data_IF_143516749559
#
_entry.id   IF_143516749559
#
_cell.length_a   1.000
_cell.length_b   1.000
_cell.length_c   1.000
_cell.angle_alpha   90.00
_cell.angle_beta   90.00
_cell.angle_gamma   90.00
#
_symmetry.space_group_name_H-M   'P 1'
#
loop_
_entity.id
_entity.type
_entity.pdbx_description
1 polymer ?
#
# COMPACT_ATOMS: atom_id res chain seq x y z
N UNK A 1 7.48 -31.03 3.81
CA UNK A 1 8.19 -29.81 3.79
C UNK A 1 7.02 -28.50 3.78
N UNK A 2 6.64 -27.85 4.42
CA UNK A 2 5.48 -26.67 4.10
C UNK A 2 6.59 -25.59 3.59
N UNK A 3 6.00 -25.15 2.47
CA UNK A 3 6.90 -23.89 1.53
C UNK A 3 6.75 -23.02 3.01
N UNK A 4 7.74 -22.43 3.50
CA UNK A 4 7.87 -21.27 4.48
C UNK A 4 7.44 -20.22 3.49
N UNK A 5 6.34 -19.56 2.78
CA UNK A 5 5.64 -18.61 2.12
C UNK A 5 4.42 -17.56 2.63
N UNK A 6 4.26 -17.65 3.87
CA UNK A 6 2.78 -16.49 5.02
C UNK A 6 3.58 -15.63 5.12
N UNK A 7 4.24 -14.82 4.32
CA UNK A 7 4.65 -13.42 5.11
C UNK A 7 3.60 -12.70 3.87
N UNK A 8 2.51 -11.90 4.16
CA UNK A 8 1.74 -10.79 3.44
C UNK A 8 1.89 -9.34 4.04
N UNK A 9 2.44 -8.59 3.26
CA UNK A 9 3.09 -6.93 3.69
C UNK A 9 2.45 -6.60 3.11
N UNK A 10 0.98 -5.65 3.53
CA UNK A 10 0.37 -4.45 3.46
C UNK A 10 1.51 -3.54 3.70
N UNK A 11 1.34 -2.32 2.59
CA UNK A 11 2.22 -1.15 2.81
C UNK A 11 0.71 -0.23 2.74
N UNK A 12 0.24 0.98 3.36
CA UNK A 12 -0.63 2.10 3.52
C UNK A 12 0.41 3.26 3.66
N UNK A 13 0.78 4.11 2.18
CA UNK A 13 1.15 4.99 2.16
C UNK A 13 0.50 6.18 2.31
N UNK A 14 1.05 7.33 2.99
CA UNK A 14 0.63 8.60 2.90
C UNK A 14 1.75 9.65 2.18
N UNK A 15 1.80 10.39 1.18
CA UNK A 15 2.69 11.24 0.58
C UNK A 15 3.23 12.26 2.12
N UNK A 16 3.80 12.81 1.79
CA UNK A 16 4.29 14.09 2.71
C UNK A 16 3.71 15.62 2.51
N UNK A 17 3.47 15.68 4.15
CA UNK A 17 2.58 17.15 4.22
C UNK A 17 3.18 17.80 5.60
N UNK A 18 4.32 19.02 5.20
CA UNK A 18 4.08 19.53 5.87
C UNK A 18 3.05 20.58 6.33
N UNK A 19 2.41 20.37 7.35
CA UNK A 19 0.81 21.47 7.74
C UNK A 19 -0.20 20.74 7.86
N UNK A 20 -0.43 19.17 8.11
CA UNK A 20 -1.82 18.71 7.57
C UNK A 20 -1.92 17.21 9.26
N UNK A 21 -1.97 17.69 10.34
CA UNK A 21 -1.70 17.30 11.34
C UNK A 21 -2.26 16.13 12.65
N UNK A 22 -3.44 16.29 11.99
CA UNK A 22 -4.31 15.05 12.66
C UNK A 22 -5.00 14.55 11.46
N UNK A 23 -5.89 15.02 10.18
CA UNK A 23 -6.38 14.12 9.57
C UNK A 23 -5.82 13.11 9.07
N UNK A 24 -4.71 13.37 8.72
CA UNK A 24 -4.16 12.24 7.87
C UNK A 24 -3.56 10.84 8.35
N UNK A 25 -3.00 11.43 9.18
CA UNK A 25 -2.99 10.15 10.68
C UNK A 25 -4.41 9.63 10.88
N UNK A 26 -5.27 10.14 11.31
CA UNK A 26 -6.10 9.26 11.59
C UNK A 26 -6.63 8.15 10.36
N UNK A 27 -6.66 9.30 9.20
CA UNK A 27 -7.09 8.07 7.79
C UNK A 27 -6.27 7.36 7.62
N UNK A 28 -4.65 7.28 8.01
CA UNK A 28 -4.08 6.17 7.38
C UNK A 28 -4.11 5.43 8.67
N UNK A 29 -4.61 5.55 9.81
CA UNK A 29 -4.41 4.64 10.86
C UNK A 29 -5.65 3.93 10.81
N UNK A 30 -6.90 4.58 10.08
CA UNK A 30 -8.21 4.07 9.58
C UNK A 30 -8.01 3.40 9.11
N UNK A 31 -7.24 3.64 7.94
CA UNK A 31 -7.04 2.35 6.82
C UNK A 31 -6.68 1.40 7.19
N UNK A 32 -5.39 1.56 7.85
CA UNK A 32 -4.71 0.17 8.71
C UNK A 32 -5.89 -0.72 9.39
N UNK A 33 -7.09 0.11 10.01
CA UNK A 33 -7.66 -0.91 11.57
C UNK A 33 -8.63 -1.29 10.11
N UNK A 34 -9.14 -0.39 9.12
CA UNK A 34 -10.30 -1.03 8.09
C UNK A 34 -9.41 -2.61 7.29
N UNK A 35 -8.62 -2.58 7.02
CA UNK A 35 -7.80 -3.46 6.06
C UNK A 35 -7.63 -4.36 7.16
N UNK A 36 -7.01 -4.29 8.67
CA UNK A 36 -7.03 -5.67 9.48
C UNK A 36 -8.53 -5.97 9.76
N UNK A 37 -9.04 -5.40 10.05
CA UNK A 37 -10.87 -5.27 10.26
C UNK A 37 -11.22 -6.89 9.35
N UNK A 38 -11.42 -6.40 7.92
CA UNK A 38 -11.39 -7.18 6.97
C UNK A 38 -10.69 -8.43 6.88
N UNK A 39 -9.22 -8.23 7.00
CA UNK A 39 -8.64 -9.65 6.92
C UNK A 39 -9.12 -10.90 8.00
N UNK A 40 -9.33 -10.00 9.50
CA UNK A 40 -9.71 -10.63 10.25
C UNK A 40 -11.17 -11.31 10.65
N UNK A 41 -12.06 -10.69 9.88
CA UNK A 41 -13.42 -11.31 9.39
C UNK A 41 -13.00 -12.35 8.53
N UNK A 42 -12.48 -12.36 7.68
CA UNK A 42 -12.52 -13.66 7.26
C UNK A 42 -10.67 -15.21 7.50
N UNK A 43 -10.63 -14.73 8.65
CA UNK A 43 -10.09 -15.33 9.42
C UNK A 43 -8.25 -15.30 9.43
N UNK A 44 -7.62 -13.92 8.76
CA UNK A 44 -6.24 -13.80 8.82
C UNK A 44 -5.83 -13.00 10.21
N UNK A 45 -5.09 -13.51 10.82
CA UNK A 45 -4.34 -12.84 11.83
C UNK A 45 -3.40 -11.50 11.25
N UNK A 46 -3.63 -10.42 11.53
CA UNK A 46 -2.80 -9.35 10.93
C UNK A 46 -2.47 -8.45 12.15
N UNK A 47 -1.31 -8.01 12.00
CA UNK A 47 -0.63 -7.15 12.81
C UNK A 47 -0.15 -5.58 12.35
N UNK A 48 -0.47 -4.59 13.25
CA UNK A 48 -0.20 -3.32 12.40
C UNK A 48 0.84 -2.54 13.05
N UNK A 49 1.57 -2.15 12.01
CA UNK A 49 3.05 -1.12 12.34
C UNK A 49 3.05 -0.13 12.06
N UNK A 50 3.42 1.01 12.31
CA UNK A 50 3.93 2.31 12.41
C UNK A 50 5.29 2.58 11.87
N UNK A 51 5.61 2.75 11.03
CA UNK A 51 6.77 3.49 10.55
C UNK A 51 7.26 4.85 11.03
N UNK A 52 6.12 5.39 11.90
CA UNK A 52 6.49 7.17 12.67
C UNK A 52 7.20 7.09 13.28
N UNK A 53 7.90 5.81 14.01
CA UNK A 53 8.55 5.64 15.68
C UNK A 53 10.06 4.90 14.81
N UNK A 54 11.10 5.70 13.78
CA UNK A 54 11.67 5.10 13.14
C UNK A 54 13.18 4.59 14.10
N UNK A 55 12.94 4.87 15.16
CA UNK A 55 14.36 4.52 16.72
C UNK A 55 14.35 3.11 16.89
N UNK A 56 15.61 2.21 16.03
CA UNK A 56 15.06 1.05 16.51
C UNK A 56 14.73 -0.11 15.87
N UNK A 57 13.59 0.77 14.45
CA UNK A 57 13.10 -0.05 13.38
C UNK A 57 13.74 -0.74 12.30
N UNK A 58 14.89 0.13 11.43
CA UNK A 58 15.67 -0.27 10.65
C UNK A 58 16.42 -2.04 11.07
N UNK A 59 16.71 -2.31 12.38
CA UNK A 59 17.62 -3.29 12.60
C UNK A 59 16.65 -4.38 12.96
N UNK A 60 15.49 -3.95 13.71
CA UNK A 60 14.19 -5.26 14.61
C UNK A 60 13.23 -5.65 13.35
N UNK A 61 13.10 -4.55 12.76
CA UNK A 61 11.77 -4.87 12.04
C UNK A 61 12.34 -6.10 10.63
N UNK A 62 13.38 -6.01 10.44
CA UNK A 62 13.39 -7.18 9.55
C UNK A 62 13.70 -8.80 10.59
N UNK A 63 14.11 -8.61 11.61
CA UNK A 63 13.86 -10.12 12.41
C UNK A 63 12.74 -10.18 13.01
N UNK A 64 11.72 -9.09 13.01
CA UNK A 64 10.45 -9.63 13.71
C UNK A 64 9.60 -9.99 12.50
N UNK A 65 9.52 -9.14 11.49
CA UNK A 65 8.85 -10.05 10.13
C UNK A 65 9.09 -11.21 9.66
N UNK A 66 11.06 -11.77 9.81
CA UNK A 66 11.54 -13.07 10.05
C UNK A 66 10.72 -13.53 10.86
N UNK A 67 10.78 -13.74 12.67
CA UNK A 67 10.71 -14.41 13.64
C UNK A 67 9.14 -14.60 13.64
N UNK A 68 8.06 -13.49 13.39
CA UNK A 68 6.72 -13.78 13.50
C UNK A 68 6.20 -13.83 11.90
N UNK A 69 5.96 -14.85 11.34
CA UNK A 69 5.51 -14.77 9.60
C UNK A 69 3.95 -14.15 9.72
N UNK A 70 3.32 -14.02 8.87
CA UNK A 70 2.02 -13.36 8.85
C UNK A 70 1.80 -12.31 8.17
N UNK A 71 0.43 -11.63 8.32
CA UNK A 71 0.09 -10.80 8.19
C UNK A 71 0.32 -9.39 8.26
N UNK A 72 1.04 -8.19 8.04
CA UNK A 72 2.03 -7.04 8.10
C UNK A 72 1.30 -5.71 7.63
N UNK A 73 0.76 -4.85 8.50
CA UNK A 73 0.06 -3.71 7.62
C UNK A 73 1.00 -2.38 8.15
N UNK A 74 1.91 -2.10 7.62
CA UNK A 74 2.80 -1.17 7.63
C UNK A 74 1.84 0.65 7.03
N UNK A 75 2.10 1.60 7.96
CA UNK A 75 1.76 2.78 8.03
C UNK A 75 2.33 3.82 8.31
N UNK A 76 2.84 4.78 7.38
CA UNK A 76 3.53 5.40 7.40
C UNK A 76 3.57 6.63 6.28
N UNK A 77 5.00 7.28 6.31
CA UNK A 77 5.33 8.23 4.91
C UNK A 77 6.88 8.02 4.51
N UNK A 78 6.94 7.28 3.28
CA UNK A 78 8.46 6.85 2.69
C UNK A 78 8.93 7.34 2.30
N UNK A 79 9.04 8.77 1.97
CA UNK A 79 10.27 9.69 1.76
C UNK A 79 10.83 9.87 3.57
N UNK A 80 9.71 9.83 4.49
CA UNK A 80 10.76 9.84 5.64
C UNK A 80 11.40 8.98 5.84
N UNK A 81 10.85 7.97 5.54
CA UNK A 81 11.33 6.20 6.14
C UNK A 81 12.03 5.49 4.75
N UNK A 82 12.50 6.26 3.84
CA UNK A 82 13.08 5.38 2.77
C UNK A 82 13.95 4.33 3.35
N UNK A 83 14.90 4.88 4.16
CA UNK A 83 16.01 3.70 4.75
C UNK A 83 15.25 2.77 5.27
N UNK A 84 13.92 2.72 6.25
CA UNK A 84 13.17 1.54 6.60
C UNK A 84 12.70 1.03 5.63
N UNK A 85 12.05 1.85 4.86
CA UNK A 85 11.52 1.04 3.93
C UNK A 85 12.46 -0.34 2.88
N UNK A 86 13.40 0.45 2.53
CA UNK A 86 14.67 -0.41 1.88
C UNK A 86 14.98 -1.74 2.59
N UNK A 87 15.00 -1.66 3.87
CA UNK A 87 15.74 -2.57 4.81
C UNK A 87 14.71 -3.96 4.64
N UNK A 88 13.68 -3.33 5.08
CA UNK A 88 12.53 -4.05 5.20
C UNK A 88 12.07 -5.13 3.69
N UNK A 89 11.98 -4.21 2.62
CA UNK A 89 12.04 -4.87 1.83
C UNK A 89 13.64 -5.96 0.95
N UNK A 90 14.43 -5.38 1.38
CA UNK A 90 15.68 -5.94 1.31
C UNK A 90 15.35 -7.54 1.96
N UNK A 91 14.35 -7.71 3.20
CA UNK A 91 14.56 -8.77 4.19
C UNK A 91 13.79 -9.69 3.61
N UNK A 92 12.29 -9.00 3.34
CA UNK A 92 11.06 -10.01 3.12
C UNK A 92 11.51 -10.01 1.65
N UNK A 93 11.78 -9.51 0.60
CA UNK A 93 11.99 -9.93 -1.20
C UNK A 93 10.85 -9.02 -1.31
N UNK A 94 9.63 -9.77 -1.83
CA UNK A 94 8.51 -9.06 -2.62
C UNK A 94 7.32 -8.74 -1.58
N UNK A 95 6.65 -7.69 -1.94
CA UNK A 95 5.62 -7.30 -1.16
C UNK A 95 4.29 -7.94 -2.06
N UNK A 96 3.16 -8.80 -1.27
CA UNK A 96 1.99 -9.04 -1.49
C UNK A 96 1.56 -8.23 -2.30
N UNK A 97 0.69 -7.17 -1.52
CA UNK A 97 -0.11 -5.77 -1.85
C UNK A 97 0.67 -4.50 -1.18
N UNK A 98 0.76 -3.26 -2.01
CA UNK A 98 1.16 -2.06 -1.74
C UNK A 98 -0.13 -1.48 -1.75
N UNK A 99 -1.03 -0.03 -1.00
CA UNK A 99 -2.09 0.24 -1.29
C UNK A 99 -1.08 1.79 -1.21
N UNK A 100 -1.67 2.51 -2.19
CA UNK A 100 -1.37 3.90 -2.33
C UNK A 100 -2.58 4.44 -1.81
N UNK A 101 -2.90 5.55 -1.17
CA UNK A 101 -3.74 6.51 -0.56
C UNK A 101 -2.68 7.95 -0.58
N UNK A 102 -2.30 8.41 -1.49
CA UNK A 102 -1.57 9.69 -1.46
C UNK A 102 -2.14 10.84 -1.65
N UNK A 103 -1.62 11.85 -0.60
CA UNK A 103 -2.30 12.84 -0.90
C UNK A 103 -1.73 14.51 -1.50
N UNK A 104 -0.87 13.85 -2.45
CA UNK A 104 0.21 14.24 -3.62
C UNK A 104 0.51 13.31 -4.77
N UNK A 105 1.51 13.78 -5.39
CA UNK A 105 2.34 12.76 -6.92
C UNK A 105 3.12 11.78 -5.89
N UNK A 106 2.89 10.63 -6.65
CA UNK A 106 4.45 9.63 -6.24
C UNK A 106 5.47 9.51 -7.14
N UNK A 107 5.30 10.26 -8.84
CA UNK A 107 6.51 10.05 -9.49
C UNK A 107 7.59 9.45 -8.93
N UNK A 108 8.13 10.51 -7.97
CA UNK A 108 9.55 10.52 -7.23
C UNK A 108 9.64 8.99 -6.19
N UNK A 109 8.61 8.48 -5.34
CA UNK A 109 9.02 7.77 -5.16
C UNK A 109 8.17 6.02 -5.64
N UNK A 110 7.39 6.47 -6.21
CA UNK A 110 7.09 4.87 -7.46
C UNK A 110 8.34 3.81 -7.88
N UNK A 111 8.97 4.46 -8.33
CA UNK A 111 10.30 3.77 -8.86
C UNK A 111 11.19 3.09 -8.01
N UNK A 112 11.21 3.77 -6.68
CA UNK A 112 12.20 3.56 -5.49
C UNK A 112 11.08 2.05 -5.42
N UNK A 113 10.02 2.19 -4.59
CA UNK A 113 8.75 0.73 -4.42
C UNK A 113 8.78 -0.54 -5.42
N UNK A 114 8.63 0.35 -6.75
CA UNK A 114 8.91 -1.11 -7.94
C UNK A 114 9.98 -1.62 -7.71
N UNK A 115 11.17 -1.30 -7.80
CA UNK A 115 12.47 -1.61 -7.85
C UNK A 115 12.96 -2.50 -6.37
N UNK A 116 12.87 -1.87 -5.47
CA UNK A 116 13.05 -2.37 -3.97
C UNK A 116 12.08 -3.61 -3.54
N UNK A 117 10.66 -3.24 -4.10
CA UNK A 117 10.14 -4.50 -2.98
C UNK A 117 9.60 -5.20 -4.10
N UNK A 118 9.08 -5.04 -5.09
CA UNK A 118 8.53 -5.58 -6.61
C UNK A 118 7.51 -5.92 -6.01
N UNK A 119 6.01 -5.12 -5.49
CA UNK A 119 5.16 -6.11 -5.24
C UNK A 119 4.42 -6.60 -6.22
N UNK A 120 3.46 -6.96 -5.61
CA UNK A 120 2.90 -8.45 -6.65
C UNK A 120 1.11 -7.70 -6.79
N UNK A 121 0.40 -7.15 -6.17
CA UNK A 121 -0.32 -6.26 -6.10
C UNK A 121 -0.30 -4.87 -5.62
N UNK A 122 -1.06 -3.85 -6.10
CA UNK A 122 -1.31 -2.64 -6.36
C UNK A 122 -2.44 -1.20 -6.21
N UNK A 123 -2.99 -1.78 -4.84
CA UNK A 123 -4.15 -0.67 -4.77
C UNK A 123 -3.71 1.05 -4.90
N UNK A 124 -4.82 1.50 -5.59
CA UNK A 124 -4.61 2.88 -5.76
C UNK A 124 -5.30 3.80 -5.73
N UNK A 125 -5.35 4.86 -4.88
CA UNK A 125 -6.51 5.32 -4.07
C UNK A 125 -6.33 7.02 -4.46
N UNK A 126 -7.58 7.48 -4.48
CA UNK A 126 -7.83 9.12 -5.35
C UNK A 126 -6.86 9.17 -6.51
N UNK A 127 -7.45 7.89 -7.54
CA UNK A 127 -6.55 7.67 -9.36
C UNK A 127 -7.38 8.68 -9.93
N UNK A 128 -8.55 9.41 -9.79
CA UNK A 128 -9.22 10.53 -10.53
C UNK A 128 -8.93 11.80 -10.41
N UNK A 129 -7.99 12.26 -9.46
CA UNK A 129 -7.49 13.47 -8.65
C UNK A 129 -6.44 13.61 -9.34
N UNK A 130 -6.23 14.81 -10.02
CA UNK A 130 -5.39 16.17 -10.96
C UNK A 130 -4.15 16.25 -9.66
N UNK A 131 -2.43 16.07 -9.96
CA UNK A 131 -1.57 15.89 -9.16
C UNK A 131 -1.77 15.06 -8.11
N UNK A 132 -2.60 14.22 -8.44
CA UNK A 132 -2.38 12.89 -6.93
C UNK A 132 -1.79 11.61 -8.05
N UNK A 133 -2.05 10.34 -7.36
CA UNK A 133 -1.51 9.05 -7.78
C UNK A 133 -2.47 8.61 -9.35
N UNK A 134 -3.21 9.43 -9.56
CA UNK A 134 -3.69 9.30 -11.13
C UNK A 134 -3.38 8.59 -12.22
N UNK A 135 -1.88 9.16 -12.11
CA UNK A 135 -1.16 9.07 -13.25
C UNK A 135 -0.76 7.59 -13.51
N UNK A 136 -0.60 6.95 -12.14
CA UNK A 136 0.26 5.51 -12.27
C UNK A 136 -0.43 4.40 -12.65
N UNK A 137 -1.56 4.02 -12.20
CA UNK A 137 -2.70 3.29 -13.20
C UNK A 137 -2.64 3.26 -14.62
N UNK A 138 -2.84 4.48 -15.19
CA UNK A 138 -2.40 4.83 -16.68
C UNK A 138 -0.95 4.56 -17.47
N UNK A 139 -0.17 5.15 -16.32
CA UNK A 139 1.64 4.77 -16.55
C UNK A 139 1.95 3.22 -16.30
N UNK A 140 1.58 2.21 -15.36
CA UNK A 140 1.49 1.09 -15.35
C UNK A 140 1.41 0.45 -16.63
N UNK A 141 -0.36 0.43 -17.12
CA UNK A 141 -1.05 -0.18 -17.69
C UNK A 141 -0.28 0.12 -19.47
N UNK A 142 0.82 1.78 -20.07
CA UNK A 142 1.32 1.57 -20.78
C UNK A 142 2.93 1.11 -20.56
N UNK A 143 3.48 1.37 -19.76
CA UNK A 143 4.61 1.01 -19.29
C UNK A 143 5.17 -0.29 -19.85
N UNK A 144 4.53 -1.36 -19.44
CA UNK A 144 4.99 -2.63 -19.10
C UNK A 144 4.01 -3.45 -19.76
N UNK A 145 3.92 -4.60 -20.35
CA UNK A 145 3.28 -5.91 -20.17
C UNK A 145 3.13 -6.32 -18.85
N UNK A 146 3.92 -5.83 -17.84
CA UNK A 146 3.69 -6.34 -16.31
C UNK A 146 2.72 -6.27 -15.40
N UNK A 147 2.08 -5.28 -16.12
CA UNK A 147 0.56 -4.71 -15.16
C UNK A 147 -0.97 -4.64 -15.69
N UNK A 148 -1.37 -5.23 -14.78
CA UNK A 148 -3.08 -5.34 -15.44
C UNK A 148 -4.09 -4.76 -14.47
N UNK A 149 -4.90 -3.81 -14.50
CA UNK A 149 -6.23 -3.60 -14.19
C UNK A 149 -6.69 -4.74 -13.92
N UNK A 150 -6.81 -5.17 -12.71
CA UNK A 150 -8.12 -6.13 -12.16
C UNK A 150 -9.22 -5.77 -11.79
N UNK A 151 -9.35 -4.79 -10.64
CA UNK A 151 -10.41 -3.71 -10.45
C UNK A 151 -10.57 -2.37 -10.63
N UNK A 152 -11.62 -2.14 -10.47
CA UNK A 152 -11.86 -0.66 -10.44
C UNK A 152 -12.65 -0.29 -9.86
N UNK A 153 -13.21 0.75 -9.31
CA UNK A 153 -14.60 1.43 -8.98
C UNK A 153 -14.29 3.00 -8.16
N UNK A 154 -15.59 3.46 -8.62
CA UNK A 154 -15.59 5.18 -7.95
C UNK A 154 -16.71 4.95 -6.80
N UNK A 155 -16.34 5.72 -5.81
CA UNK A 155 -17.12 6.05 -4.60
C UNK A 155 -18.23 7.72 -5.46
N UNK A 156 -19.19 7.18 -5.93
CA UNK A 156 -20.08 7.96 -6.35
C UNK A 156 -20.49 8.30 -5.33
N UNK A 157 -21.85 9.84 -5.66
CA UNK A 157 -22.29 10.41 -4.05
C UNK A 157 -23.22 9.35 -3.88
N UNK A 158 -23.08 9.81 -2.72
CA UNK A 158 -24.50 9.18 -1.39
C UNK A 158 -24.50 7.11 -1.07
N UNK A 159 -23.54 6.57 -2.03
CA UNK A 159 -23.50 5.45 -2.35
C UNK A 159 -21.98 4.04 -1.73
N UNK A 160 -21.34 4.64 -1.05
CA UNK A 160 -19.97 4.15 -0.65
C UNK A 160 -19.70 3.90 0.72
N UNK A 161 -19.48 2.84 1.22
CA UNK A 161 -18.88 3.23 2.75
C UNK A 161 -18.45 3.92 3.23
N UNK A 162 -17.65 4.49 2.66
CA UNK A 162 -16.86 5.89 3.30
C UNK A 162 -17.06 7.31 2.52
N UNK A 163 -17.99 8.23 2.52
CA UNK A 163 -17.95 9.02 1.90
C UNK A 163 -16.78 9.93 2.69
N UNK A 164 -15.65 10.33 2.85
CA UNK A 164 -15.17 11.56 3.31
C UNK A 164 -15.87 12.60 2.97
N UNK A 165 -16.47 13.09 3.91
CA UNK A 165 -17.34 15.03 3.90
C UNK A 165 -16.85 15.86 3.62
N UNK A 166 -15.67 15.50 3.05
CA UNK A 166 -14.60 16.34 2.81
C UNK A 166 -14.06 17.35 1.30
N UNK A 167 -14.29 16.28 0.48
CA UNK A 167 -13.82 16.64 -0.86
C UNK A 167 -15.41 16.58 -1.97
N UNK A 168 -15.40 17.74 -2.65
CA UNK A 168 -16.61 17.28 -3.66
C UNK A 168 -16.11 16.62 -4.98
N UNK A 169 -15.93 15.59 -4.62
CA UNK A 169 -15.71 14.62 -6.00
C UNK A 169 -16.03 13.45 -5.78
N UNK A 170 -16.37 12.60 -7.01
CA UNK A 170 -16.14 11.05 -7.17
C UNK A 170 -14.93 11.14 -6.85
N UNK A 171 -14.16 10.12 -6.26
CA UNK A 171 -12.87 9.65 -5.85
C UNK A 171 -13.26 7.71 -6.37
N UNK A 172 -11.93 8.02 -6.92
CA UNK A 172 -12.14 6.65 -7.61
C UNK A 172 -10.75 5.74 -6.74
N UNK A 173 -10.60 4.49 -7.22
CA UNK A 173 -9.82 3.85 -6.84
C UNK A 173 -9.33 2.77 -8.17
N UNK A 174 -8.26 1.64 -7.86
CA UNK A 174 -7.66 0.54 -8.77
C UNK A 174 -7.06 -0.40 -8.65
N UNK A 175 -7.23 -1.31 -8.60
CA UNK A 175 -6.52 -3.05 -8.32
C UNK A 175 -5.44 -2.87 -9.39
N UNK A 176 -4.60 -3.29 -9.18
CA UNK A 176 -3.22 -3.64 -10.25
C UNK A 176 -2.88 -4.89 -9.89
N UNK A 177 -2.78 -5.97 -10.97
CA UNK A 177 -1.87 -6.81 -10.63
C UNK A 177 -0.34 -7.20 -11.33
N UNK A 178 0.47 -7.82 -11.10
CA UNK A 178 1.51 -8.11 -11.46
C UNK A 178 1.65 -9.56 -12.58
N UNK A 179 1.79 -9.48 -13.79
CA UNK A 179 1.79 -10.81 -15.02
C UNK A 179 2.34 -11.70 -14.58
N UNK A 180 3.41 -12.02 -13.81
CA UNK A 180 3.98 -13.23 -13.56
C UNK A 180 2.99 -14.07 -12.33
N UNK A 181 2.09 -13.37 -11.92
CA UNK A 181 1.05 -14.01 -11.39
C UNK A 181 -0.10 -14.84 -12.68
N UNK A 182 -0.24 -14.10 -13.63
CA UNK A 182 -1.45 -14.18 -14.70
C UNK A 182 -0.88 -15.53 -15.44
N UNK A 183 0.40 -16.01 -15.77
CA UNK A 183 0.47 -16.97 -16.18
C UNK A 183 0.67 -18.90 -14.98
N UNK A 184 -0.14 -18.44 -14.32
CA UNK A 184 0.11 -19.57 -13.06
C UNK A 184 -1.65 -20.26 -12.94
N UNK A 185 -2.33 -19.46 -13.63
CA UNK A 185 -3.72 -19.74 -13.49
C UNK A 185 -3.98 -20.22 -14.84
N UNK A 186 -3.25 -20.86 -16.03
CA UNK A 186 -3.89 -21.20 -17.00
C UNK A 186 -3.99 -23.36 -17.01
#
# INVERSE_FOLDING_TARGET
MVASRDVAVYLIMAGPKRGSYFFTMERHLGNAYHAQNILESVGIPTQILSLARPEGLNSRMAALVKENPGVWILHGDVFENLGVFNALCSSIGSLDLVMLDPPLDLRGVWPLLDTACKPKFLAVHNANLPGHAGWLPAHLRRTTGSWYEMMNGSLARGKGSHPSVWERGERSWSLMGREYLASGYG
#
